data_IF_701057396928
#
_entry.id   IF_701057396928
#
_cell.length_a   1.000
_cell.length_b   1.000
_cell.length_c   1.000
_cell.angle_alpha   90.00
_cell.angle_beta   90.00
_cell.angle_gamma   90.00
#
_symmetry.space_group_name_H-M   'P 1'
#
loop_
_entity.id
_entity.type
_entity.pdbx_description
1 polymer ?
#
# COMPACT_ATOMS: atom_id res chain seq x y z
N UNK A 1 -15.92 -44.87 -25.15
CA UNK A 1 -14.18 -44.52 -25.12
C UNK A 1 -14.16 -43.12 -24.75
N UNK A 2 -13.48 -42.33 -23.67
CA UNK A 2 -12.98 -40.71 -24.23
C UNK A 2 -12.81 -39.88 -24.90
N UNK A 3 -13.45 -38.41 -25.06
CA UNK A 3 -12.34 -37.80 -24.14
C UNK A 3 -13.45 -36.80 -23.85
N UNK A 4 -13.49 -36.67 -22.43
CA UNK A 4 -13.99 -35.04 -21.52
C UNK A 4 -12.82 -34.53 -21.69
N UNK A 5 -12.60 -33.36 -22.75
CA UNK A 5 -11.48 -32.19 -23.00
C UNK A 5 -11.58 -31.53 -21.44
N UNK A 6 -10.63 -32.10 -20.15
CA UNK A 6 -10.04 -31.60 -19.43
C UNK A 6 -9.94 -29.75 -19.72
N UNK A 7 -10.51 -28.68 -19.23
CA UNK A 7 -10.01 -27.56 -19.66
C UNK A 7 -8.35 -27.06 -19.19
N UNK A 8 -7.34 -27.41 -19.24
CA UNK A 8 -6.09 -26.50 -19.34
C UNK A 8 -6.17 -26.00 -18.02
N UNK A 9 -4.84 -26.30 -17.33
CA UNK A 9 -5.11 -25.84 -15.98
C UNK A 9 -4.74 -24.43 -16.30
N UNK A 10 -5.42 -23.28 -15.62
CA UNK A 10 -5.31 -21.86 -16.16
C UNK A 10 -3.56 -21.75 -14.75
N UNK A 11 -2.84 -21.22 -15.95
CA UNK A 11 -1.53 -20.77 -15.33
C UNK A 11 -2.27 -19.36 -14.02
N UNK A 12 -2.28 -19.98 -12.98
CA UNK A 12 -2.81 -18.49 -11.83
C UNK A 12 -1.73 -17.26 -12.07
N UNK A 13 -2.27 -15.97 -12.46
CA UNK A 13 -1.61 -15.16 -12.99
C UNK A 13 -0.86 -14.71 -12.02
N UNK A 14 0.29 -14.34 -11.90
CA UNK A 14 0.92 -13.93 -10.81
C UNK A 14 0.08 -13.42 -9.26
N UNK A 15 -0.63 -11.88 -9.73
CA UNK A 15 -1.22 -11.46 -8.97
C UNK A 15 -2.78 -12.60 -8.14
N UNK A 16 -3.13 -13.22 -8.80
CA UNK A 16 -4.29 -14.45 -8.50
C UNK A 16 -3.45 -14.93 -7.59
N UNK A 17 -2.50 -15.36 -7.02
CA UNK A 17 -1.57 -16.01 -5.89
C UNK A 17 -1.71 -15.14 -4.74
N UNK A 18 -1.15 -14.16 -5.13
CA UNK A 18 -1.41 -13.27 -3.66
C UNK A 18 -2.91 -12.78 -3.46
N UNK A 19 -4.13 -12.56 -4.31
CA UNK A 19 -5.53 -12.20 -3.89
C UNK A 19 -5.78 -13.32 -2.64
N UNK A 20 -5.11 -14.38 -4.03
CA UNK A 20 -5.76 -16.12 -2.49
C UNK A 20 -5.33 -16.09 -1.47
N UNK A 21 -4.01 -16.04 -1.27
CA UNK A 21 -3.25 -15.80 -0.02
C UNK A 21 -4.16 -15.23 1.15
N UNK A 22 -4.29 -13.68 0.19
CA UNK A 22 -4.98 -12.19 1.01
C UNK A 22 -6.31 -13.03 1.78
N UNK A 23 -6.51 -13.68 0.94
CA UNK A 23 -8.45 -14.27 0.91
C UNK A 23 -8.63 -15.53 2.01
N UNK A 24 -8.12 -15.96 1.79
CA UNK A 24 -7.18 -16.97 2.70
C UNK A 24 -7.46 -16.55 4.32
N UNK A 25 -5.86 -16.39 4.14
CA UNK A 25 -5.75 -15.52 5.54
C UNK A 25 -7.10 -14.57 6.18
N UNK A 26 -7.59 -13.75 5.17
CA UNK A 26 -9.10 -13.16 6.05
C UNK A 26 -10.06 -14.08 6.13
N UNK A 27 -10.09 -15.26 5.71
CA UNK A 27 -10.89 -16.12 5.71
C UNK A 27 -10.94 -17.08 7.15
N UNK A 28 -9.64 -17.24 7.57
CA UNK A 28 -9.22 -17.63 9.17
C UNK A 28 -9.79 -16.72 10.10
N UNK A 29 -10.77 -17.29 11.08
CA UNK A 29 -11.37 -16.58 11.98
C UNK A 29 -10.57 -16.79 13.22
N UNK A 30 -9.54 -17.56 13.40
CA UNK A 30 -8.66 -17.92 14.40
C UNK A 30 -7.08 -16.40 14.00
N UNK A 31 -7.13 -16.29 13.07
CA UNK A 31 -6.24 -15.38 12.69
C UNK A 31 -6.68 -13.90 12.55
N UNK A 32 -5.34 -13.40 13.65
CA UNK A 32 -5.46 -11.55 13.80
C UNK A 32 -5.25 -11.17 12.48
N UNK A 33 -6.42 -10.17 12.52
CA UNK A 33 -5.42 -9.23 11.26
C UNK A 33 -4.50 -8.64 11.48
N UNK A 34 -3.71 -8.77 10.61
CA UNK A 34 -2.79 -7.70 11.09
C UNK A 34 -1.50 -7.70 9.47
N UNK A 35 -0.95 -6.19 9.05
CA UNK A 35 -0.69 -6.05 8.32
C UNK A 35 0.89 -6.96 7.82
N UNK A 36 1.37 -6.83 9.42
CA UNK A 36 2.78 -7.69 9.09
C UNK A 36 3.03 -9.07 8.84
N UNK A 37 2.06 -9.40 9.49
CA UNK A 37 2.02 -10.91 9.16
C UNK A 37 1.52 -11.29 8.03
N UNK A 38 0.53 -10.83 7.60
CA UNK A 38 0.54 -10.34 5.82
C UNK A 38 1.67 -10.16 4.87
N UNK A 39 2.22 -8.99 5.11
CA UNK A 39 3.31 -9.02 4.47
C UNK A 39 4.04 -9.94 4.05
N UNK A 40 4.59 -10.43 5.50
CA UNK A 40 5.93 -11.34 5.78
C UNK A 40 5.30 -12.43 4.95
N UNK A 41 4.04 -13.23 4.85
CA UNK A 41 3.71 -14.60 4.20
C UNK A 41 3.43 -14.33 2.53
N UNK A 42 3.11 -12.97 2.33
CA UNK A 42 3.22 -12.54 1.21
C UNK A 42 4.72 -12.41 0.18
N UNK A 43 5.55 -11.88 1.01
CA UNK A 43 7.04 -12.29 0.83
C UNK A 43 7.36 -13.24 0.51
N UNK A 44 6.88 -13.97 1.80
CA UNK A 44 7.49 -15.72 1.42
C UNK A 44 7.25 -17.01 0.75
N UNK A 45 5.36 -16.48 0.30
CA UNK A 45 4.79 -17.06 -0.69
C UNK A 45 4.58 -16.89 -2.19
N UNK A 46 4.95 -15.84 -2.09
CA UNK A 46 4.76 -15.02 -3.36
C UNK A 46 5.99 -14.68 -4.16
N UNK A 47 6.49 -13.79 -3.04
CA UNK A 47 7.84 -13.46 -3.32
C UNK A 47 8.42 -12.21 -2.84
N UNK A 48 9.88 -11.53 -2.99
CA UNK A 48 9.75 -10.41 -2.28
C UNK A 48 9.63 -8.72 -2.98
N UNK A 49 8.57 -9.36 -4.28
CA UNK A 49 8.36 -7.94 -4.85
C UNK A 49 6.88 -8.02 -4.28
N UNK A 50 6.25 -8.98 -3.72
CA UNK A 50 4.93 -8.42 -3.03
C UNK A 50 5.35 -7.12 -2.12
N UNK A 51 5.52 -5.99 -2.05
CA UNK A 51 5.53 -4.89 -1.27
C UNK A 51 4.56 -4.44 -0.70
N UNK A 52 4.23 -3.87 0.30
CA UNK A 52 3.15 -2.93 0.90
C UNK A 52 2.25 -2.39 0.13
N UNK A 53 2.76 -1.13 -1.54
CA UNK A 53 1.72 -0.84 -2.24
C UNK A 53 0.73 -2.02 -2.97
N UNK A 54 1.42 -3.40 -3.30
CA UNK A 54 0.79 -4.29 -3.90
C UNK A 54 -0.18 -5.21 -3.02
N UNK A 55 0.13 -5.87 -2.04
CA UNK A 55 -0.73 -5.90 -0.77
C UNK A 55 -1.53 -5.08 -0.40
N UNK A 56 -1.27 -4.07 -0.41
CA UNK A 56 -2.45 -2.98 0.01
C UNK A 56 -3.84 -2.61 -1.32
N UNK A 57 -3.18 -3.26 -2.89
CA UNK A 57 -3.82 -3.34 -4.09
C UNK A 57 -5.09 -4.17 -4.01
N UNK A 58 -4.38 -5.37 -3.22
CA UNK A 58 -5.22 -6.97 -3.26
C UNK A 58 -5.91 -6.78 -1.89
N UNK A 59 -5.60 -5.90 -0.79
CA UNK A 59 -6.68 -5.27 0.14
C UNK A 59 -8.19 -5.18 -0.29
N UNK A 60 -7.62 -4.18 -1.51
CA UNK A 60 -9.08 -2.92 -1.38
C UNK A 60 -9.48 -3.99 -2.44
N UNK A 61 -9.26 -5.24 -3.24
CA UNK A 61 -10.11 -5.63 -4.01
C UNK A 61 -10.49 -6.36 -3.29
N UNK A 62 -10.25 -7.38 -2.16
CA UNK A 62 -11.18 -7.70 -1.39
C UNK A 62 -12.70 -6.83 -0.85
N UNK A 63 -11.86 -6.00 -0.62
CA UNK A 63 -13.13 -5.05 0.05
C UNK A 63 -14.08 -4.58 -0.91
N UNK A 64 -13.76 -4.82 -2.49
CA UNK A 64 -15.05 -4.24 -3.49
C UNK A 64 -15.50 -5.70 -3.55
N UNK A 65 -14.74 -6.90 -3.10
CA UNK A 65 -15.40 -8.30 -4.50
C UNK A 65 -15.95 -9.22 -3.32
N UNK A 66 -15.36 -9.06 -1.96
CA UNK A 66 -16.26 -9.77 -0.99
C UNK A 66 -16.77 -8.99 0.15
N UNK A 67 -17.74 -8.89 0.50
CA UNK A 67 -18.51 -8.17 2.05
C UNK A 67 -18.53 -8.80 3.13
N UNK A 68 -18.33 -10.09 3.15
CA UNK A 68 -17.92 -11.04 4.69
C UNK A 68 -16.72 -10.44 5.19
N UNK A 69 -15.74 -10.50 4.11
CA UNK A 69 -14.53 -10.34 4.47
C UNK A 69 -14.20 -9.20 4.33
N UNK A 70 -14.43 -7.83 3.80
CA UNK A 70 -14.50 -6.43 3.75
C UNK A 70 -13.97 -5.75 5.06
N UNK A 71 -14.98 -6.44 6.11
CA UNK A 71 -14.48 -5.80 7.33
C UNK A 71 -13.06 -6.13 7.81
N UNK A 72 -12.71 -7.25 7.80
CA UNK A 72 -11.27 -7.42 8.51
C UNK A 72 -10.34 -6.77 7.54
N UNK A 73 -10.48 -6.96 6.16
CA UNK A 73 -9.34 -6.52 5.18
C UNK A 73 -9.56 -4.80 4.99
N UNK A 74 -10.53 -3.89 5.32
CA UNK A 74 -10.53 -2.23 5.88
C UNK A 74 -9.36 -2.45 7.17
N UNK A 75 -9.77 -3.17 8.16
CA UNK A 75 -8.37 -2.97 8.88
C UNK A 75 -7.08 -3.44 8.97
N UNK A 76 -6.86 -4.24 7.96
CA UNK A 76 -5.69 -4.48 7.90
C UNK A 76 -5.28 -3.30 6.80
N UNK A 77 -6.04 -3.08 6.17
CA UNK A 77 -5.75 -2.02 4.73
C UNK A 77 -5.59 -0.35 4.93
N UNK A 78 -5.79 0.07 6.23
CA UNK A 78 -5.60 0.84 7.48
C UNK A 78 -3.95 0.95 8.04
N UNK A 79 -3.74 0.12 8.31
CA UNK A 79 -2.42 -0.38 8.73
C UNK A 79 -1.31 -0.06 8.01
N UNK A 80 -1.88 -0.94 6.25
CA UNK A 80 -0.81 -0.76 5.48
C UNK A 80 -0.55 0.69 4.82
N UNK A 81 -2.00 0.88 4.93
CA UNK A 81 -1.53 2.86 4.57
C UNK A 81 -0.63 3.49 5.67
N UNK A 82 -1.03 3.33 6.53
CA UNK A 82 -0.15 3.96 7.89
C UNK A 82 1.66 4.07 7.52
N UNK A 83 1.88 2.40 7.29
CA UNK A 83 2.91 1.76 6.75
C UNK A 83 3.79 2.38 5.73
N UNK A 84 2.97 2.94 4.82
CA UNK A 84 3.22 3.61 3.17
C UNK A 84 3.67 4.56 3.82
N UNK A 85 2.68 5.07 4.24
CA UNK A 85 2.52 7.06 4.58
C UNK A 85 4.29 7.32 5.34
N UNK A 86 4.06 6.69 6.36
CA UNK A 86 5.51 6.73 7.89
C UNK A 86 6.62 6.80 6.79
N UNK A 87 6.80 5.61 5.40
CA UNK A 87 8.12 5.08 4.90
C UNK A 87 8.08 6.41 4.25
N UNK A 88 7.20 7.33 3.33
CA UNK A 88 7.52 8.32 3.16
C UNK A 88 8.15 9.52 3.28
N UNK A 89 7.13 10.06 4.67
CA UNK A 89 7.55 10.69 5.53
C UNK A 89 9.21 10.79 6.17
N UNK A 90 9.40 10.01 6.58
CA UNK A 90 10.75 9.19 6.91
C UNK A 90 11.94 9.10 5.55
N UNK A 91 11.59 9.28 4.67
CA UNK A 91 11.99 9.24 3.51
C UNK A 91 12.55 10.99 3.07
N UNK A 92 11.56 11.72 2.91
CA UNK A 92 11.38 13.34 2.85
C UNK A 92 12.27 13.63 4.02
N UNK A 93 12.18 13.69 5.09
CA UNK A 93 12.82 13.94 6.36
C UNK A 93 14.72 13.84 6.33
N UNK A 94 14.35 12.44 5.66
CA UNK A 94 16.27 12.20 5.64
C UNK A 94 16.51 12.85 4.46
N UNK A 95 15.95 12.90 3.31
CA UNK A 95 16.41 14.06 1.80
C UNK A 95 16.55 15.50 1.74
N UNK A 96 15.75 15.96 3.37
CA UNK A 96 15.16 17.26 3.26
C UNK A 96 16.06 18.04 4.12
N UNK A 97 17.68 17.89 4.52
CA UNK A 97 18.79 18.30 4.25
C UNK A 97 19.32 19.15 3.27
N UNK A 98 19.24 18.70 2.18
CA UNK A 98 19.82 18.75 0.69
C UNK A 98 19.08 20.34 0.06
N UNK A 99 18.22 20.89 0.34
CA UNK A 99 17.37 22.11 -0.30
C UNK A 99 17.79 22.60 0.61
N UNK A 100 18.95 23.41 0.71
CA UNK A 100 18.76 24.86 0.17
C UNK A 100 18.32 25.79 1.14
N UNK A 101 19.01 26.93 1.89
CA UNK A 101 19.00 28.06 2.11
C UNK A 101 18.94 29.08 1.48
N UNK A 102 18.51 28.78 0.06
CA UNK A 102 18.14 29.85 -1.13
C UNK A 102 16.44 29.75 -0.43
N UNK A 103 15.51 29.32 -0.63
CA UNK A 103 14.39 29.32 -0.23
C UNK A 103 13.85 30.43 0.70
N UNK A 104 15.06 30.89 1.41
CA UNK A 104 14.61 32.10 2.75
C UNK A 104 15.36 33.65 2.04
N UNK A 105 15.22 33.56 0.77
CA UNK A 105 15.03 34.59 0.12
C UNK A 105 14.12 35.71 -0.76
N UNK A 106 13.54 34.64 -1.18
CA UNK A 106 12.05 35.17 -1.85
C UNK A 106 11.39 35.78 -0.98
N UNK A 107 11.28 36.10 0.42
CA UNK A 107 9.96 36.94 1.06
C UNK A 107 10.21 38.00 1.71
N UNK A 108 11.72 38.36 1.71
CA UNK A 108 12.06 39.72 2.06
C UNK A 108 11.64 41.03 1.19
N UNK A 109 10.82 40.98 -0.18
CA UNK A 109 10.72 41.72 -1.55
C UNK A 109 9.65 42.47 -1.40
N UNK A 110 8.51 42.05 -0.41
CA UNK A 110 6.88 42.94 0.00
C UNK A 110 7.12 43.81 0.82
N UNK A 111 8.24 44.84 1.27
CA UNK A 111 7.64 45.45 2.88
C UNK A 111 8.54 47.23 2.28
N UNK A 112 8.11 47.59 0.74
CA UNK A 112 8.75 48.51 0.65
C UNK A 112 7.70 49.17 -0.96
N UNK A 113 6.74 49.54 -0.06
CA UNK A 113 5.56 50.71 -0.67
C UNK A 113 4.62 50.86 -0.32
N UNK A 114 4.86 51.12 0.84
CA UNK A 114 4.19 52.20 1.99
C UNK A 114 4.85 53.36 2.92
N UNK A 115 5.31 54.35 2.40
CA UNK A 115 6.25 55.34 2.93
C UNK A 115 7.11 56.34 1.72
N UNK A 116 6.18 57.10 1.23
CA UNK A 116 5.68 58.05 0.35
C UNK A 116 4.74 58.54 0.00
N UNK A 117 4.49 59.57 1.22
CA UNK A 117 3.39 60.45 1.19
C UNK A 117 3.91 61.11 2.55
N UNK A 118 4.72 61.88 2.23
CA UNK A 118 4.57 63.85 2.77
C UNK A 118 4.31 64.70 2.32
#
# INVERSE_FOLDING_TARGET
MSTAKDPAPRLIEPDDGLLALVRWRLADPAWKPSFRDLLDDAQTCIGPLAGPPVVLAALRDVVQADAALAPRARIVAVEAHQAITARTERNDARGGQALGKTALRLLSGFRQAAASRS
#
